data_IF_081117524343
#
_entry.id   IF_081117524343
#
_cell.length_a   1.000
_cell.length_b   1.000
_cell.length_c   1.000
_cell.angle_alpha   90.00
_cell.angle_beta   90.00
_cell.angle_gamma   90.00
#
_symmetry.space_group_name_H-M   'P 1'
#
loop_
_entity.id
_entity.type
_entity.pdbx_description
1 polymer ?
#
# COMPACT_ATOMS: atom_id res chain seq x y z
N UNK A 1 0.23 3.01 -9.61
CA UNK A 1 -1.16 2.41 -10.25
C UNK A 1 -2.28 2.17 -9.77
N UNK A 2 -3.73 2.34 -9.88
CA UNK A 2 -4.77 1.86 -8.88
C UNK A 2 -5.78 1.62 -10.10
N UNK A 3 -5.89 0.10 -9.51
CA UNK A 3 -7.53 -0.28 -10.11
C UNK A 3 -8.76 -0.18 -9.12
N UNK A 4 -9.80 0.49 -9.04
CA UNK A 4 -11.00 0.18 -8.72
C UNK A 4 -11.77 -0.28 -8.47
N UNK A 5 -12.57 -0.75 -7.59
CA UNK A 5 -14.18 -1.53 -7.76
C UNK A 5 -14.91 -1.02 -7.89
N UNK A 6 -15.90 -1.73 -8.18
CA UNK A 6 -17.42 -1.46 -8.67
C UNK A 6 -18.25 -0.50 -7.65
N UNK A 7 -17.66 -0.25 -6.14
CA UNK A 7 -17.96 0.81 -5.77
C UNK A 7 -17.29 2.12 -5.44
N UNK A 8 -15.73 2.01 -6.47
CA UNK A 8 -14.88 3.40 -6.68
C UNK A 8 -13.81 2.91 -5.71
N UNK A 9 -13.86 1.98 -4.58
CA UNK A 9 -12.62 1.98 -3.67
C UNK A 9 -11.70 1.34 -4.02
N UNK A 10 -10.17 1.60 -4.23
CA UNK A 10 -9.07 1.14 -4.48
C UNK A 10 -8.88 -0.24 -4.32
N UNK A 11 -8.27 -1.37 -5.25
CA UNK A 11 -8.61 -2.60 -5.12
C UNK A 11 -7.07 -3.35 -5.70
N UNK A 12 -6.07 -3.28 -4.60
CA UNK A 12 -4.71 -4.06 -5.05
C UNK A 12 -5.42 -5.14 -5.42
N UNK A 13 -6.05 -5.94 -4.76
CA UNK A 13 -6.07 -7.41 -5.53
C UNK A 13 -7.00 -7.41 -6.85
N UNK A 14 -7.37 -6.53 -7.17
CA UNK A 14 -7.88 -6.20 -9.08
C UNK A 14 -7.06 -5.64 -9.71
N UNK A 15 -5.88 -4.77 -9.36
CA UNK A 15 -4.82 -4.46 -9.57
C UNK A 15 -3.56 -5.82 -10.22
N UNK A 16 -3.67 -6.86 -9.41
CA UNK A 16 -3.23 -7.64 -9.19
C UNK A 16 -3.31 -8.83 -10.20
N UNK A 17 -4.73 -9.12 -10.68
CA UNK A 17 -4.67 -9.85 -11.94
C UNK A 17 -4.15 -9.67 -13.20
N UNK A 18 -3.43 -8.67 -13.63
CA UNK A 18 -2.57 -7.68 -14.15
C UNK A 18 -1.58 -7.31 -14.18
N UNK A 19 -1.20 -7.28 -12.81
CA UNK A 19 0.45 -7.43 -12.91
C UNK A 19 1.16 -8.73 -12.81
N UNK A 20 2.35 -8.31 -14.07
CA UNK A 20 3.22 -8.97 -14.18
C UNK A 20 2.54 -9.75 -15.85
N UNK A 21 1.53 -8.92 -16.30
CA UNK A 21 0.55 -9.66 -17.78
C UNK A 21 1.29 -8.51 -18.41
N UNK A 22 2.38 -8.92 -19.49
CA UNK A 22 2.79 -7.84 -20.81
C UNK A 22 2.08 -7.84 -21.56
N UNK A 23 1.06 -8.67 -21.92
CA UNK A 23 0.27 -8.36 -23.01
C UNK A 23 -1.42 -8.55 -22.79
N UNK A 24 -2.00 -7.80 -22.05
CA UNK A 24 -3.34 -8.16 -21.20
C UNK A 24 -3.90 -8.24 -22.42
N UNK A 25 -5.08 -8.85 -22.81
CA UNK A 25 -5.96 -9.11 -23.36
C UNK A 25 -6.90 -7.69 -23.41
N UNK A 26 -7.86 -7.73 -24.19
CA UNK A 26 -9.19 -6.36 -23.82
C UNK A 26 -9.83 -7.13 -22.61
N UNK A 27 -10.16 -8.08 -22.34
CA UNK A 27 -11.16 -8.47 -21.13
C UNK A 27 -10.45 -7.93 -20.12
N UNK A 28 -8.84 -8.73 -19.64
CA UNK A 28 -8.43 -8.01 -18.63
C UNK A 28 -7.97 -6.66 -18.67
N UNK A 29 -7.93 -5.94 -19.50
CA UNK A 29 -7.83 -4.55 -19.59
C UNK A 29 -9.24 -4.01 -19.11
N UNK A 30 -10.30 -4.54 -19.33
CA UNK A 30 -11.29 -3.40 -19.02
C UNK A 30 -11.73 -4.38 -17.23
N UNK A 31 -11.44 -5.35 -16.94
CA UNK A 31 -12.23 -5.76 -16.15
C UNK A 31 -11.08 -5.41 -14.58
N UNK A 32 -9.43 -5.06 -14.98
CA UNK A 32 -8.83 -4.51 -14.28
C UNK A 32 -8.01 -3.20 -14.90
N UNK A 33 -8.77 -1.94 -15.05
CA UNK A 33 -9.17 -0.61 -15.80
C UNK A 33 -8.17 -0.01 -14.74
N UNK A 34 -6.90 1.07 -14.75
CA UNK A 34 -6.27 1.09 -13.70
C UNK A 34 -6.06 3.17 -14.24
N UNK A 35 -6.33 3.61 -13.21
CA UNK A 35 -5.53 5.42 -13.09
C UNK A 35 -3.76 5.30 -12.84
N UNK A 36 -3.26 5.61 -13.35
CA UNK A 36 -2.17 6.10 -12.86
C UNK A 36 -1.65 7.84 -11.98
N UNK A 37 -1.69 7.32 -10.47
CA UNK A 37 -1.79 8.11 -10.05
C UNK A 37 -0.36 8.50 -9.68
N UNK A 38 0.46 9.83 -10.13
CA UNK A 38 1.66 10.46 -10.02
C UNK A 38 2.34 11.30 -8.85
N UNK A 39 2.75 11.01 -7.82
CA UNK A 39 3.17 11.62 -6.68
C UNK A 39 4.41 12.29 -6.47
N UNK A 40 5.23 12.02 -8.02
CA UNK A 40 6.36 12.76 -8.15
C UNK A 40 7.15 12.31 -9.47
N UNK A 41 8.47 13.26 -9.63
CA UNK A 41 9.32 13.59 -11.16
C UNK A 41 10.50 13.36 -10.53
N UNK A 42 10.65 12.72 -11.33
CA UNK A 42 12.93 12.70 -10.95
C UNK A 42 13.68 13.41 -12.12
N UNK A 43 13.00 12.89 -13.15
CA UNK A 43 13.73 14.22 -14.27
C UNK A 43 12.51 14.75 -15.11
N UNK A 44 12.91 15.58 -15.98
CA UNK A 44 12.18 16.35 -16.77
C UNK A 44 13.11 16.90 -17.96
N UNK A 45 12.97 16.27 -19.31
CA UNK A 45 13.61 16.35 -20.14
C UNK A 45 15.71 16.59 -20.30
N UNK A 46 15.88 15.40 -19.48
CA UNK A 46 17.23 15.11 -18.75
C UNK A 46 17.87 15.46 -18.02
N UNK A 47 17.03 16.42 -17.21
CA UNK A 47 17.74 17.26 -16.06
C UNK A 47 16.78 16.64 -14.92
N UNK A 48 17.51 16.17 -13.90
CA UNK A 48 17.32 15.57 -12.95
C UNK A 48 16.45 16.79 -12.19
N UNK A 49 15.85 15.97 -11.21
CA UNK A 49 15.06 16.53 -10.05
C UNK A 49 15.59 16.22 -8.64
N UNK A 50 15.64 15.13 -8.72
CA UNK A 50 15.91 13.94 -7.28
C UNK A 50 16.39 14.55 -6.32
N UNK A 51 17.63 15.86 -6.00
CA UNK A 51 18.45 16.66 -5.29
C UNK A 51 17.72 18.01 -4.86
N UNK A 52 16.37 18.27 -5.45
CA UNK A 52 15.38 19.70 -5.18
C UNK A 52 14.67 18.99 -4.27
N UNK A 53 13.78 19.79 -3.08
CA UNK A 53 13.29 19.91 -2.42
C UNK A 53 11.65 19.43 -2.54
N UNK A 54 11.09 18.58 -1.76
CA UNK A 54 9.68 17.52 -2.10
C UNK A 54 9.03 18.75 -2.42
N UNK A 55 8.36 19.68 -2.01
CA UNK A 55 7.79 20.62 -2.43
C UNK A 55 8.01 21.28 -3.91
N UNK A 56 9.37 21.56 -4.29
CA UNK A 56 10.15 22.27 -5.41
C UNK A 56 9.64 21.03 -7.00
N UNK A 57 9.87 19.83 -6.40
CA UNK A 57 9.08 18.47 -7.19
C UNK A 57 8.06 18.77 -7.45
N UNK A 58 7.38 18.42 -6.50
CA UNK A 58 5.97 18.55 -6.57
C UNK A 58 5.36 19.56 -7.11
N UNK A 59 5.68 20.66 -7.48
CA UNK A 59 5.16 22.24 -8.16
C UNK A 59 5.82 21.56 -9.94
N UNK A 60 7.13 21.44 -9.85
CA UNK A 60 7.81 20.61 -10.99
C UNK A 60 6.27 19.83 -11.94
N UNK A 61 6.24 18.76 -11.26
CA UNK A 61 4.86 17.69 -11.47
C UNK A 61 3.79 18.41 -11.97
N UNK A 62 3.46 19.25 -11.03
CA UNK A 62 2.30 20.20 -11.56
C UNK A 62 2.33 20.68 -12.65
N UNK A 63 3.61 21.52 -12.85
CA UNK A 63 3.52 22.11 -14.28
C UNK A 63 4.00 21.29 -15.52
N UNK A 64 3.84 20.05 -15.67
CA UNK A 64 3.86 18.97 -16.50
C UNK A 64 2.78 18.99 -17.20
N UNK A 65 1.62 19.45 -16.41
CA UNK A 65 -0.06 19.41 -17.39
C UNK A 65 -0.21 18.03 -17.69
N UNK A 66 0.06 16.93 -17.24
CA UNK A 66 -0.02 15.85 -17.36
C UNK A 66 -1.76 15.40 -18.26
N UNK A 67 -2.25 15.76 -18.87
CA UNK A 67 -3.74 15.97 -19.35
C UNK A 67 -3.89 14.28 -20.11
N UNK A 68 -4.04 13.11 -19.61
CA UNK A 68 -4.63 12.01 -19.90
C UNK A 68 -6.06 11.46 -18.54
N UNK A 69 -6.69 11.13 -19.59
CA UNK A 69 -8.09 10.33 -18.43
C UNK A 69 -7.84 9.32 -17.52
N UNK A 70 -6.82 8.97 -17.39
CA UNK A 70 -6.27 7.77 -16.47
C UNK A 70 -5.00 8.10 -15.72
N UNK A 71 -4.63 9.11 -16.11
CA UNK A 71 -3.30 10.00 -15.14
C UNK A 71 -4.07 11.25 -13.85
N UNK A 72 -3.33 11.00 -12.88
CA UNK A 72 -3.97 11.85 -11.99
C UNK A 72 -2.85 12.41 -11.40
N UNK A 73 -2.76 13.66 -10.44
CA UNK A 73 -1.82 14.25 -9.64
C UNK A 73 -2.70 13.81 -8.52
N UNK A 74 -2.78 13.20 -7.61
CA UNK A 74 -2.87 12.88 -6.15
C UNK A 74 -2.83 14.48 -5.31
N UNK A 75 -3.67 15.00 -4.70
CA UNK A 75 -3.65 15.78 -3.80
C UNK A 75 -3.30 15.69 -2.92
N UNK A 76 -2.41 17.09 -2.01
CA UNK A 76 -1.27 17.15 -1.27
C UNK A 76 -1.86 18.05 -0.13
N UNK A 77 -1.74 17.50 1.26
CA UNK A 77 -1.64 18.77 2.13
C UNK A 77 -0.95 19.08 2.58
N UNK A 78 -0.97 20.22 3.10
CA UNK A 78 0.79 20.68 3.96
C UNK A 78 -0.23 21.52 5.61
N UNK A 79 0.77 21.29 6.79
CA UNK A 79 0.31 21.63 7.96
C UNK A 79 -0.89 21.20 8.38
N UNK A 80 -1.18 19.84 8.05
CA UNK A 80 -2.45 19.05 8.66
C UNK A 80 -1.95 17.76 9.74
N UNK A 81 -2.49 17.68 10.85
CA UNK A 81 -1.70 16.86 11.45
C UNK A 81 -2.33 15.05 11.09
N UNK A 82 -1.55 14.70 11.71
CA UNK A 82 -1.49 12.74 11.33
C UNK A 82 -3.15 11.92 11.23
N UNK A 83 -3.82 12.75 12.52
CA UNK A 83 -5.25 11.95 13.29
C UNK A 83 -5.84 12.62 11.88
N UNK A 84 -6.01 13.88 11.74
CA UNK A 84 -6.85 14.57 10.30
C UNK A 84 -7.03 13.96 9.67
N UNK A 85 -5.81 13.39 8.85
CA UNK A 85 -5.32 12.78 7.44
C UNK A 85 -5.75 11.56 7.51
N UNK A 86 -5.77 10.96 8.96
CA UNK A 86 -6.12 9.26 8.67
C UNK A 86 -7.42 9.32 9.02
N UNK A 87 -7.84 10.49 9.24
CA UNK A 87 -9.92 10.17 9.09
C UNK A 87 -10.42 10.57 7.95
N UNK A 88 -9.35 11.16 7.35
CA UNK A 88 -9.68 11.75 5.81
C UNK A 88 -9.83 10.32 5.37
N UNK A 89 -8.07 9.65 5.01
CA UNK A 89 -7.76 8.34 4.70
C UNK A 89 -9.22 7.15 4.52
N UNK A 90 -9.98 7.16 6.59
CA UNK A 90 -10.34 6.03 6.83
C UNK A 90 -11.96 6.19 5.80
N UNK A 91 -12.35 7.62 5.95
CA UNK A 91 -13.56 7.88 5.25
C UNK A 91 -13.57 7.94 3.47
N UNK A 92 -12.38 7.94 3.06
CA UNK A 92 -12.19 7.32 1.37
C UNK A 92 -12.11 5.80 1.40
N UNK A 93 -11.85 5.18 2.45
CA UNK A 93 -11.61 3.85 2.24
C UNK A 93 -10.17 3.36 1.70
N UNK A 94 -9.25 4.53 1.94
CA UNK A 94 -7.53 4.17 1.78
C UNK A 94 -7.20 3.53 2.17
N UNK A 95 -5.75 2.89 1.68
CA UNK A 95 -4.87 2.31 2.40
C UNK A 95 -4.31 2.94 4.31
N UNK A 96 -4.15 4.04 3.68
CA UNK A 96 -3.85 5.12 4.86
C UNK A 96 -3.19 6.11 4.71
N UNK A 97 -1.72 6.79 4.63
CA UNK A 97 -1.80 8.19 4.30
C UNK A 97 0.23 7.69 4.56
N UNK A 98 0.47 8.80 3.28
CA UNK A 98 2.06 8.96 3.40
C UNK A 98 2.55 10.22 3.36
N UNK A 99 3.55 10.44 4.65
CA UNK A 99 3.76 11.36 4.94
C UNK A 99 5.38 11.89 4.19
N UNK A 100 5.36 13.03 3.63
CA UNK A 100 6.98 13.18 3.02
C UNK A 100 7.03 14.85 3.70
N UNK A 101 8.67 14.95 4.27
CA UNK A 101 9.78 16.08 4.14
C UNK A 101 9.38 16.93 3.13
N UNK A 102 8.94 17.58 3.22
CA UNK A 102 8.87 19.27 2.58
C UNK A 102 10.25 19.69 1.79
N UNK A 103 11.43 19.48 3.09
CA UNK A 103 12.64 19.86 2.20
C UNK A 103 13.55 18.63 1.92
N UNK A 104 12.64 17.65 1.74
CA UNK A 104 14.10 15.92 1.80
C UNK A 104 14.02 15.80 -0.01
N UNK A 105 14.90 15.65 -0.12
CA UNK A 105 15.52 15.15 -1.44
C UNK A 105 15.23 13.59 -1.44
N UNK A 106 14.80 13.29 -3.15
CA UNK A 106 14.42 12.23 -3.14
C UNK A 106 16.26 11.18 -2.86
N UNK A 107 15.87 9.95 -2.53
CA UNK A 107 16.76 9.14 -2.12
C UNK A 107 16.66 8.06 -2.86
N UNK A 108 17.38 7.42 -4.20
CA UNK A 108 17.06 6.33 -5.03
C UNK A 108 17.68 4.84 -3.73
N UNK A 109 16.97 3.99 -3.95
CA UNK A 109 16.70 2.91 -3.45
C UNK A 109 17.11 3.12 -1.40
N UNK A 110 17.06 3.88 -1.08
CA UNK A 110 17.07 3.85 0.40
C UNK A 110 15.90 4.11 1.09
N UNK A 111 15.30 3.11 1.84
CA UNK A 111 14.37 3.55 3.33
C UNK A 111 14.66 4.63 3.83
N UNK A 112 14.48 5.52 3.11
CA UNK A 112 14.38 6.91 4.20
C UNK A 112 13.62 7.39 5.02
N UNK A 113 13.49 7.86 6.10
CA UNK A 113 13.20 8.49 7.18
C UNK A 113 11.64 9.30 6.82
N UNK A 114 12.42 10.40 5.54
CA UNK A 114 11.54 11.06 5.04
C UNK A 114 10.33 11.32 4.12
N UNK A 115 10.01 9.73 4.02
CA UNK A 115 8.96 9.23 3.91
C UNK A 115 7.76 8.67 4.54
N UNK A 116 7.31 8.43 5.51
CA UNK A 116 6.32 8.01 6.33
C UNK A 116 4.90 7.49 6.09
N UNK A 117 4.96 5.87 5.78
CA UNK A 117 3.61 5.45 5.53
C UNK A 117 2.95 4.81 6.67
N UNK A 118 2.18 5.41 7.25
CA UNK A 118 1.12 5.33 8.57
C UNK A 118 -0.10 4.46 7.53
N UNK A 119 -0.52 3.29 7.26
CA UNK A 119 -0.78 2.10 6.97
C UNK A 119 -2.49 2.74 8.58
N UNK A 120 -3.68 2.47 7.71
CA UNK A 120 -4.94 1.94 8.57
C UNK A 120 -5.11 0.69 9.11
N UNK A 121 -4.77 0.14 9.76
CA UNK A 121 -4.76 -0.99 10.30
C UNK A 121 -6.43 -1.39 10.70
N UNK A 122 -6.94 -2.34 9.75
CA UNK A 122 -7.92 -3.02 10.47
C UNK A 122 -7.49 -4.65 11.11
N UNK A 123 -7.76 -4.96 12.14
CA UNK A 123 -7.61 -5.82 12.86
C UNK A 123 -9.04 -6.91 12.70
N UNK A 124 -8.63 -8.09 11.87
CA UNK A 124 -9.93 -9.12 12.61
C UNK A 124 -9.08 -10.64 13.05
N UNK A 125 -9.95 -10.88 13.88
CA UNK A 125 -9.76 -12.33 14.54
C UNK A 125 -10.08 -13.50 13.39
N UNK A 126 -9.03 -14.33 12.77
CA UNK A 126 -9.06 -15.31 12.05
C UNK A 126 -9.21 -16.78 12.54
N UNK A 127 -9.78 -17.61 11.75
CA UNK A 127 -9.45 -18.87 12.16
C UNK A 127 -8.25 -19.61 11.30
N UNK A 128 -7.26 -20.25 11.61
CA UNK A 128 -6.51 -20.75 10.67
C UNK A 128 -6.88 -22.14 10.72
N UNK A 129 -6.61 -22.31 8.85
CA UNK A 129 -7.48 -23.02 8.75
C UNK A 129 -6.76 -24.54 7.61
N UNK A 130 -5.09 -23.70 7.96
CA UNK A 130 -3.81 -24.57 7.07
C UNK A 130 -2.83 -23.42 7.41
N UNK A 131 -1.86 -23.98 6.55
CA UNK A 131 -0.69 -23.18 6.07
C UNK A 131 -0.01 -23.74 4.68
N UNK A 132 0.78 -22.70 4.23
CA UNK A 132 1.52 -23.13 2.69
C UNK A 132 2.72 -23.25 3.62
N UNK A 133 3.37 -24.65 2.71
CA UNK A 133 4.93 -24.61 3.14
C UNK A 133 5.76 -22.87 2.78
N UNK A 134 6.99 -23.24 3.55
CA UNK A 134 7.86 -21.85 3.35
C UNK A 134 8.23 -22.47 2.12
N UNK A 135 9.39 -21.47 1.31
CA UNK A 135 10.22 -21.34 -0.09
C UNK A 135 11.40 -20.49 0.31
N UNK A 136 12.40 -20.88 0.16
CA UNK A 136 13.66 -20.01 -0.56
C UNK A 136 14.18 -19.27 1.34
N UNK A 137 14.10 -18.60 1.47
CA UNK A 137 14.87 -18.13 2.90
C UNK A 137 13.39 -18.72 4.36
N UNK A 138 12.62 -19.09 3.64
CA UNK A 138 11.55 -19.56 4.79
C UNK A 138 11.69 -21.33 4.41
N UNK A 139 12.49 -21.77 4.02
CA UNK A 139 11.93 -23.34 3.60
C UNK A 139 12.45 -24.33 4.60
N UNK A 140 11.56 -25.19 5.06
CA UNK A 140 11.47 -26.11 6.12
C UNK A 140 10.64 -25.47 7.46
N UNK A 141 9.96 -24.09 6.93
CA UNK A 141 9.23 -23.32 8.12
C UNK A 141 7.83 -23.13 7.29
N UNK A 142 6.90 -22.83 7.78
CA UNK A 142 5.80 -21.72 7.54
C UNK A 142 6.04 -21.20 6.54
N UNK A 143 5.42 -20.67 5.07
CA UNK A 143 5.22 -19.34 4.54
C UNK A 143 4.02 -18.48 4.86
N UNK A 144 3.11 -19.34 4.74
CA UNK A 144 2.01 -18.33 5.19
C UNK A 144 0.87 -19.26 6.04
N UNK A 145 -0.26 -18.77 7.02
CA UNK A 145 -1.42 -18.91 7.02
C UNK A 145 -2.41 -18.81 6.38
N UNK A 146 -3.48 -19.91 6.35
CA UNK A 146 -4.42 -20.08 5.33
C UNK A 146 -5.55 -19.38 6.63
N UNK A 147 -6.29 -18.15 6.61
CA UNK A 147 -7.24 -17.89 7.57
C UNK A 147 -8.50 -17.92 6.85
N UNK A 148 -9.38 -18.39 7.80
CA UNK A 148 -10.97 -17.89 7.48
C UNK A 148 -11.50 -17.43 8.50
N UNK A 149 -12.80 -16.93 8.01
CA UNK A 149 -13.94 -16.54 9.39
C UNK A 149 -15.45 -16.64 9.09
N UNK A 150 -16.12 -17.10 9.91
CA UNK A 150 -17.36 -17.09 10.06
C UNK A 150 -18.37 -16.00 9.48
N UNK A 151 -18.88 -16.36 8.14
CA UNK A 151 -19.78 -15.38 7.66
C UNK A 151 -21.28 -15.18 8.42
N UNK A 152 -22.24 -14.40 7.82
CA UNK A 152 -24.01 -14.06 8.53
C UNK A 152 -24.33 -15.05 8.71
N UNK A 153 -24.25 -16.24 7.50
CA UNK A 153 -25.25 -17.87 7.92
C UNK A 153 -24.11 -18.94 8.75
N UNK A 154 -23.17 -18.28 9.24
CA UNK A 154 -21.89 -19.11 10.00
C UNK A 154 -21.65 -20.41 9.40
N UNK A 155 -21.15 -19.67 7.79
CA UNK A 155 -20.19 -20.50 6.72
C UNK A 155 -19.10 -20.16 6.95
N UNK A 156 -17.71 -21.08 6.96
CA UNK A 156 -16.43 -20.76 6.84
C UNK A 156 -15.80 -20.43 5.88
N UNK A 157 -15.58 -19.25 5.50
CA UNK A 157 -14.84 -18.47 4.37
C UNK A 157 -13.49 -18.10 4.55
N UNK A 158 -13.17 -18.17 3.20
CA UNK A 158 -11.42 -18.07 3.34
C UNK A 158 -11.98 -16.35 3.39
N UNK A 159 -10.74 -15.99 4.15
CA UNK A 159 -10.46 -14.48 4.54
C UNK A 159 -8.92 -14.15 4.04
N UNK A 160 -8.07 -14.75 3.89
CA UNK A 160 -6.73 -14.42 3.23
C UNK A 160 -5.34 -15.08 3.67
N UNK A 161 -4.26 -15.22 3.34
CA UNK A 161 -3.24 -15.41 4.04
C UNK A 161 -2.19 -14.45 4.28
N UNK A 162 -1.98 -14.96 5.46
CA UNK A 162 -0.80 -13.95 5.95
C UNK A 162 0.39 -15.04 6.00
N UNK A 163 1.78 -14.11 5.58
CA UNK A 163 3.31 -14.57 5.43
C UNK A 163 4.04 -13.49 5.98
N UNK A 164 3.86 -12.89 7.15
CA UNK A 164 4.46 -11.85 7.50
C UNK A 164 4.64 -12.08 8.96
N UNK A 165 6.44 -11.89 9.96
CA UNK A 165 5.86 -12.24 11.10
C UNK A 165 6.51 -13.87 11.83
N UNK A 166 6.50 -14.33 11.26
CA UNK A 166 6.75 -15.77 11.83
C UNK A 166 8.51 -15.79 12.19
N UNK A 167 8.94 -15.92 13.03
CA UNK A 167 10.01 -16.27 13.77
C UNK A 167 10.02 -17.06 13.34
N UNK A 168 11.87 -17.97 13.15
CA UNK A 168 12.09 -19.04 13.12
C UNK A 168 11.57 -20.12 13.95
N UNK A 169 10.95 -19.65 15.00
CA UNK A 169 10.90 -20.37 16.16
C UNK A 169 8.96 -20.93 15.56
N UNK A 170 8.51 -20.69 14.77
CA UNK A 170 7.03 -21.44 14.19
C UNK A 170 7.58 -23.01 13.74
N UNK A 171 7.90 -23.95 14.22
CA UNK A 171 7.55 -24.98 13.73
C UNK A 171 5.73 -25.27 13.70
N UNK A 172 5.64 -26.42 13.08
CA UNK A 172 4.38 -26.88 12.13
C UNK A 172 3.96 -27.46 13.57
N UNK A 173 4.45 -27.47 14.69
CA UNK A 173 3.67 -28.14 16.11
C UNK A 173 3.70 -26.74 17.40
N UNK A 174 4.22 -25.74 16.62
CA UNK A 174 3.80 -24.32 17.61
C UNK A 174 2.94 -23.80 18.03
N UNK A 175 2.36 -23.28 19.16
CA UNK A 175 0.82 -23.11 19.66
C UNK A 175 1.01 -21.44 19.18
N UNK A 176 0.52 -21.13 18.87
CA UNK A 176 0.72 -19.53 18.49
C UNK A 176 0.04 -18.39 19.65
N UNK A 177 0.71 -17.45 19.93
CA UNK A 177 0.11 -16.71 21.54
C UNK A 177 -0.15 -14.97 20.24
N UNK A 178 -0.87 -14.49 21.18
CA UNK A 178 -1.62 -13.17 20.62
C UNK A 178 -0.91 -11.97 20.57
N UNK A 179 -0.59 -11.17 19.65
CA UNK A 179 -0.87 -9.70 19.69
C UNK A 179 0.27 -9.40 19.70
N UNK A 180 0.76 -7.95 19.02
CA UNK A 180 1.93 -6.65 18.79
C UNK A 180 1.04 -5.79 18.46
N UNK A 181 0.91 -4.35 18.88
CA UNK A 181 0.25 -3.13 18.55
C UNK A 181 1.68 -2.31 18.69
N UNK A 182 1.54 -1.61 17.96
CA UNK A 182 3.17 0.05 18.19
C UNK A 182 2.11 0.93 17.75
N UNK A 183 2.10 2.06 18.36
CA UNK A 183 1.83 3.41 18.50
C UNK A 183 3.21 4.56 17.83
N UNK A 184 3.09 5.28 16.91
CA UNK A 184 4.06 6.60 16.97
C UNK A 184 3.46 8.17 17.11
N UNK A 185 4.40 9.00 17.24
CA UNK A 185 3.25 10.46 17.52
C UNK A 185 4.69 11.47 16.85
N UNK A 186 3.71 12.25 16.47
CA UNK A 186 3.08 13.39 15.44
C UNK A 186 4.53 14.15 15.42
N UNK A 187 5.02 14.29 13.75
CA UNK A 187 5.34 15.44 12.87
C UNK A 187 4.56 16.38 12.37
N UNK A 188 5.34 17.51 11.73
CA UNK A 188 4.33 18.26 10.65
C UNK A 188 4.73 17.69 9.36
N UNK A 189 4.06 17.64 8.60
CA UNK A 189 3.92 16.62 7.28
C UNK A 189 3.53 17.00 6.45
N UNK A 190 3.75 16.72 4.65
CA UNK A 190 2.85 17.02 3.56
C UNK A 190 1.97 15.75 3.84
N UNK A 191 0.85 15.35 3.71
CA UNK A 191 0.37 13.90 3.51
C UNK A 191 -0.73 13.82 2.63
N UNK A 192 -0.29 12.64 1.96
CA UNK A 192 -1.04 12.42 0.64
C UNK A 192 -1.41 11.02 0.02
#
# INVERSE_FOLDING_TARGET
MVALGPDGVPSFSRLQRRMHVLKPTTQLRNDALTTYYVFGVLDIDGTSTADLPYLERREALANLSLEHPRIKLPPHWLNVDEPTMLQVARKHHLEGIVAKSVTSTYQPGKRSPSWLKTPLRANTEGIICGFVPGSGNAAGGIGSLILGAHDDSRSLIYIGNDGTGFSSRLSANGRLKRGIMYKNAGMDVAVG
#
